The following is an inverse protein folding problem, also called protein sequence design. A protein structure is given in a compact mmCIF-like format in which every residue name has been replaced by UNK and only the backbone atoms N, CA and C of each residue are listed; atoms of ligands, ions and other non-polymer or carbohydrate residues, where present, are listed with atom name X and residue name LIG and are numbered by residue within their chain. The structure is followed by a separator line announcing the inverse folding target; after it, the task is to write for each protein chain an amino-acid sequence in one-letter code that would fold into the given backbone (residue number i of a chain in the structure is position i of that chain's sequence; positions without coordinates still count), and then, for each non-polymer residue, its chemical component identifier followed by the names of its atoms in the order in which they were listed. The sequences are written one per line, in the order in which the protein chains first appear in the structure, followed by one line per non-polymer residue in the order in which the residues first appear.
data_IF_051207055906
#
_entry.id   IF_051207055906
#
_cell.length_a   1.000
_cell.length_b   1.000
_cell.length_c   1.000
_cell.angle_alpha   90.00
_cell.angle_beta   90.00
_cell.angle_gamma   90.00
#
_symmetry.space_group_name_H-M   'P 1'
#
loop_
_entity.id
_entity.type
_entity.pdbx_description
1 polymer ?
#
# COMPACT_ATOMS: atom_id res chain seq x y z
N UNK A 1 38.14 -15.55 34.08
CA UNK A 1 38.42 -15.64 32.55
C UNK A 1 37.23 -13.79 32.88
N UNK A 2 38.18 -12.99 32.47
CA UNK A 2 37.24 -11.68 32.18
C UNK A 2 36.59 -11.47 31.14
N UNK A 3 35.48 -11.32 31.74
CA UNK A 3 33.95 -11.18 30.74
C UNK A 3 34.47 -9.86 30.51
N UNK A 4 34.79 -9.92 28.86
CA UNK A 4 34.94 -8.62 27.90
C UNK A 4 33.53 -8.06 27.52
N UNK A 5 33.23 -6.88 28.48
CA UNK A 5 32.17 -6.23 28.29
C UNK A 5 32.03 -5.73 26.87
N UNK A 6 30.97 -6.80 26.13
CA UNK A 6 30.84 -5.80 24.60
C UNK A 6 29.78 -4.85 24.90
N UNK A 7 30.81 -3.51 24.42
CA UNK A 7 30.02 -2.06 24.48
C UNK A 7 28.78 -1.93 23.14
N UNK A 8 27.49 -1.42 23.78
CA UNK A 8 26.30 -1.50 23.24
C UNK A 8 26.55 -0.77 21.86
N UNK A 9 27.18 0.06 21.72
CA UNK A 9 27.23 0.59 19.92
C UNK A 9 27.88 -1.01 19.10
N UNK A 10 28.43 -1.79 19.65
CA UNK A 10 28.59 -2.98 18.64
C UNK A 10 27.92 -4.14 18.50
N UNK A 11 26.90 -3.91 18.75
CA UNK A 11 25.72 -5.01 19.18
C UNK A 11 25.10 -4.57 17.72
N UNK A 12 24.93 -5.87 16.96
CA UNK A 12 24.22 -6.12 15.87
C UNK A 12 22.84 -6.85 16.01
N UNK A 13 22.01 -6.77 15.12
CA UNK A 13 20.98 -8.25 15.13
C UNK A 13 20.35 -8.45 13.59
N UNK A 14 19.64 -9.65 13.87
CA UNK A 14 19.51 -10.39 12.86
C UNK A 14 17.72 -10.78 13.14
N UNK A 15 17.12 -10.56 12.38
CA UNK A 15 15.77 -10.58 12.40
C UNK A 15 15.59 -12.14 11.54
N UNK A 16 14.28 -12.73 12.58
CA UNK A 16 13.43 -14.04 11.51
C UNK A 16 11.63 -13.66 11.99
N UNK A 17 11.26 -14.17 11.32
CA UNK A 17 9.78 -14.57 11.18
C UNK A 17 8.95 -15.92 11.99
N UNK A 18 8.03 -15.72 13.05
CA UNK A 18 7.39 -16.95 12.40
C UNK A 18 6.26 -16.90 11.15
N UNK A 19 5.80 -17.59 10.54
CA UNK A 19 4.84 -17.36 9.33
C UNK A 19 3.91 -18.36 10.07
N UNK A 20 2.65 -17.80 9.61
CA UNK A 20 1.14 -18.23 10.41
C UNK A 20 0.22 -18.46 8.84
N UNK A 21 0.05 -19.52 8.34
CA UNK A 21 -0.80 -19.05 7.19
C UNK A 21 -2.08 -19.65 7.52
N UNK A 22 -3.19 -19.09 7.46
CA UNK A 22 -4.59 -19.55 7.96
C UNK A 22 -5.34 -19.75 6.53
N UNK A 23 -6.34 -20.10 6.56
CA UNK A 23 -7.55 -20.51 5.46
C UNK A 23 -8.54 -19.36 5.59
N UNK A 24 -8.56 -18.53 4.07
CA UNK A 24 -9.30 -17.42 4.20
C UNK A 24 -10.78 -18.33 3.67
N UNK A 25 -10.95 -19.35 3.81
CA UNK A 25 -12.22 -20.13 3.48
C UNK A 25 -12.88 -20.58 5.17
N UNK A 26 -12.56 -20.15 6.05
CA UNK A 26 -13.21 -20.77 7.25
C UNK A 26 -13.15 -19.47 8.18
N UNK A 27 -14.54 -20.10 8.55
CA UNK A 27 -15.41 -19.29 8.91
C UNK A 27 -14.92 -18.08 10.61
N UNK A 28 -13.54 -18.82 11.07
CA UNK A 28 -12.63 -18.16 12.39
C UNK A 28 -12.05 -16.93 11.29
N UNK A 29 -11.68 -16.89 9.66
CA UNK A 29 -11.06 -15.90 9.04
C UNK A 29 -11.84 -14.11 9.58
N UNK A 30 -11.25 -13.32 9.89
CA UNK A 30 -11.94 -12.18 9.88
C UNK A 30 -11.02 -11.08 9.46
N UNK A 31 -10.23 -11.61 8.60
CA UNK A 31 -9.13 -10.72 7.82
C UNK A 31 -9.04 -9.42 8.61
N UNK A 32 -8.88 -9.36 10.12
CA UNK A 32 -8.27 -8.89 11.20
C UNK A 32 -7.44 -9.43 12.11
N UNK A 33 -5.94 -9.08 12.03
CA UNK A 33 -5.09 -9.84 12.88
C UNK A 33 -5.80 -9.50 14.52
N UNK A 34 -5.47 -10.67 15.25
CA UNK A 34 -5.67 -10.76 16.66
C UNK A 34 -5.23 -9.51 17.47
N UNK A 35 -6.05 -9.55 18.59
CA UNK A 35 -5.21 -8.86 19.63
C UNK A 35 -4.13 -8.83 20.36
N UNK A 36 -3.54 -8.20 20.76
CA UNK A 36 -1.91 -8.31 21.36
C UNK A 36 -1.78 -9.11 22.43
N UNK A 37 -1.39 -10.14 22.84
CA UNK A 37 -1.17 -10.87 23.70
C UNK A 37 -0.70 -9.80 25.75
N UNK A 38 -1.15 -10.85 26.21
CA UNK A 38 -0.51 -10.05 27.47
C UNK A 38 0.73 -9.93 27.91
N UNK A 39 1.37 -9.42 28.80
CA UNK A 39 2.83 -9.99 29.08
C UNK A 39 2.96 -11.40 29.83
N UNK A 40 2.35 -12.14 30.27
CA UNK A 40 2.14 -13.55 31.03
C UNK A 40 2.31 -13.97 29.89
N UNK A 41 0.96 -14.28 28.81
CA UNK A 41 1.11 -14.86 27.62
C UNK A 41 1.88 -15.28 26.66
N UNK A 42 2.67 -13.63 26.48
CA UNK A 42 3.57 -13.69 25.74
C UNK A 42 4.82 -14.30 25.96
N UNK A 43 5.13 -14.44 27.06
CA UNK A 43 6.23 -14.85 27.64
C UNK A 43 6.09 -16.10 27.71
N UNK A 44 5.01 -16.62 28.11
CA UNK A 44 4.57 -18.15 28.05
C UNK A 44 5.19 -18.70 26.17
N UNK A 45 4.41 -17.84 25.70
CA UNK A 45 4.61 -18.59 24.00
C UNK A 45 6.52 -17.99 24.06
N UNK A 46 7.29 -17.11 24.40
CA UNK A 46 8.80 -17.10 23.72
C UNK A 46 8.88 -18.14 24.29
N UNK A 47 9.05 -18.81 25.49
CA UNK A 47 9.65 -20.02 26.01
C UNK A 47 9.66 -21.43 24.88
N UNK A 48 8.52 -21.56 24.58
CA UNK A 48 8.10 -22.26 23.15
C UNK A 48 8.95 -22.15 21.95
N UNK A 49 9.07 -20.97 21.53
CA UNK A 49 9.19 -20.62 20.43
C UNK A 49 10.83 -20.52 20.51
N UNK A 50 11.74 -20.42 21.92
CA UNK A 50 12.91 -20.08 22.41
C UNK A 50 13.80 -21.37 21.82
N UNK A 51 12.54 -22.20 22.52
CA UNK A 51 13.09 -23.93 22.74
C UNK A 51 13.39 -24.31 21.38
N UNK A 52 12.46 -24.33 20.13
CA UNK A 52 12.24 -24.59 19.14
C UNK A 52 13.33 -23.65 17.92
N UNK A 53 13.62 -23.19 18.26
CA UNK A 53 15.26 -21.46 17.52
C UNK A 53 16.40 -22.60 17.94
N UNK A 54 16.23 -22.62 19.55
CA UNK A 54 17.28 -23.29 19.60
C UNK A 54 17.74 -24.79 19.30
N UNK A 55 16.85 -25.74 18.86
CA UNK A 55 17.03 -26.91 18.46
C UNK A 55 17.24 -26.84 16.87
N UNK A 56 16.72 -25.86 16.21
CA UNK A 56 16.76 -25.70 14.84
C UNK A 56 18.01 -24.93 14.34
N UNK A 57 18.63 -23.96 15.32
CA UNK A 57 19.50 -23.24 14.51
C UNK A 57 21.09 -23.51 15.49
N UNK A 58 20.91 -24.25 16.36
CA UNK A 58 22.27 -24.54 17.80
C UNK A 58 23.21 -23.62 18.41
N UNK A 59 23.54 -23.87 19.10
CA UNK A 59 24.49 -22.77 19.45
C UNK A 59 24.56 -21.07 19.90
N UNK A 60 23.09 -20.84 19.89
CA UNK A 60 22.32 -19.47 19.75
C UNK A 60 22.33 -18.51 21.38
N UNK A 61 23.02 -19.40 22.75
CA UNK A 61 22.55 -19.29 23.88
C UNK A 61 23.72 -18.04 24.42
N UNK A 62 24.78 -17.30 23.49
CA UNK A 62 25.84 -16.63 23.18
C UNK A 62 24.92 -15.17 22.89
N UNK A 63 23.64 -15.07 22.27
CA UNK A 63 22.62 -14.34 21.75
C UNK A 63 21.32 -14.26 22.09
N UNK A 64 21.08 -12.63 22.67
CA UNK A 64 19.98 -11.95 22.75
C UNK A 64 18.77 -12.51 22.44
N UNK A 65 17.54 -12.62 22.59
CA UNK A 65 16.55 -12.76 21.64
C UNK A 65 15.46 -11.83 21.97
N UNK A 66 14.49 -10.88 21.55
CA UNK A 66 13.36 -10.44 21.18
C UNK A 66 12.30 -10.57 20.46
N UNK A 67 11.18 -11.01 20.85
CA UNK A 67 9.94 -10.84 20.32
C UNK A 67 8.42 -10.05 20.78
N UNK A 68 7.34 -9.24 20.22
CA UNK A 68 6.70 -9.17 20.77
C UNK A 68 5.45 -10.43 20.77
N UNK A 69 4.46 -10.17 21.69
CA UNK A 69 3.35 -10.94 21.43
C UNK A 69 2.31 -10.49 20.64
N UNK A 70 2.54 -10.29 19.39
CA UNK A 70 1.58 -9.70 18.60
C UNK A 70 1.87 -10.29 16.96
N UNK A 71 0.89 -10.51 15.97
CA UNK A 71 0.79 -10.50 15.01
C UNK A 71 0.61 -9.70 14.13
N UNK A 72 1.46 -9.51 13.11
CA UNK A 72 1.53 -8.65 12.15
C UNK A 72 1.58 -9.10 10.43
N UNK A 73 0.55 -7.83 9.72
CA UNK A 73 0.80 -8.44 8.19
C UNK A 73 2.13 -7.85 7.48
N UNK A 74 2.28 -8.89 6.83
CA UNK A 74 3.36 -8.93 6.06
C UNK A 74 3.79 -7.07 5.40
N UNK A 75 2.68 -6.22 5.11
CA UNK A 75 2.92 -4.64 5.00
C UNK A 75 3.32 -3.90 6.42
N UNK A 76 3.21 -4.25 7.39
CA UNK A 76 3.67 -4.07 8.72
C UNK A 76 5.61 -4.29 8.63
N UNK A 77 5.61 -5.27 8.39
CA UNK A 77 7.01 -5.76 8.36
C UNK A 77 7.70 -5.21 7.32
N UNK A 78 7.35 -4.71 6.14
CA UNK A 78 8.28 -5.22 5.22
C UNK A 78 8.05 -3.57 4.55
N UNK A 79 8.50 -2.36 5.56
CA UNK A 79 8.42 -1.37 5.29
C UNK A 79 9.80 -0.63 4.74
N UNK A 80 10.22 0.29 4.55
CA UNK A 80 11.07 0.86 4.38
C UNK A 80 12.01 1.16 5.11
N UNK A 81 13.38 0.13 4.93
CA UNK A 81 14.21 0.64 6.44
C UNK A 81 13.98 -0.54 7.43
N UNK A 82 12.83 -1.44 7.49
CA UNK A 82 12.37 -2.07 8.50
C UNK A 82 12.08 -1.85 9.73
N UNK A 83 10.96 -0.45 9.88
CA UNK A 83 11.01 -0.09 11.30
C UNK A 83 11.01 -1.22 12.35
N UNK A 84 9.90 -2.18 12.59
CA UNK A 84 9.70 -2.96 13.37
C UNK A 84 10.47 -3.62 13.72
N UNK A 85 11.06 -4.24 13.18
CA UNK A 85 12.79 -4.99 13.16
C UNK A 85 13.88 -4.00 14.41
N UNK A 86 14.16 -2.86 13.44
CA UNK A 86 15.00 -1.75 14.24
C UNK A 86 14.88 -1.35 15.91
N UNK A 87 13.12 -1.10 16.05
CA UNK A 87 12.63 -0.64 16.53
C UNK A 87 12.66 -1.80 18.00
N UNK A 88 12.65 -3.00 18.11
CA UNK A 88 13.00 -4.31 18.62
C UNK A 88 14.23 -4.51 18.93
N UNK A 89 14.80 -4.15 18.20
CA UNK A 89 16.68 -4.31 18.57
C UNK A 89 16.59 -3.34 19.41
N UNK A 90 16.09 -2.10 19.40
CA UNK A 90 16.21 -0.90 20.47
C UNK A 90 15.85 -0.87 21.80
N UNK A 91 14.56 -1.24 21.42
CA UNK A 91 13.90 -1.62 23.28
C UNK A 91 15.02 -2.75 23.29
N UNK A 92 15.38 -3.62 22.90
CA UNK A 92 16.36 -4.88 23.46
C UNK A 92 17.78 -4.48 24.36
N UNK A 93 18.69 -3.51 23.68
CA UNK A 93 19.28 -2.11 23.84
C UNK A 93 19.25 -1.39 24.45
N UNK A 94 18.11 -0.97 25.33
CA UNK A 94 17.33 -0.18 26.05
C UNK A 94 17.41 -0.88 27.46
N UNK A 95 17.01 -2.03 27.20
CA UNK A 95 16.86 -2.91 28.71
C UNK A 95 17.91 -3.32 29.31
N UNK A 96 19.21 -3.45 28.37
CA UNK A 96 20.79 -3.71 29.15
C UNK A 96 20.96 -3.23 29.95
N UNK A 97 21.10 -3.69 30.94
CA UNK A 97 21.95 -2.87 32.42
C UNK A 97 23.44 -3.04 32.38
N UNK A 98 24.03 -2.42 32.52
CA UNK A 98 25.62 -2.71 32.73
C UNK A 98 26.68 -2.97 31.84
N UNK A 99 26.12 -3.28 30.52
CA UNK A 99 26.88 -4.53 29.48
C UNK A 99 25.72 -5.33 28.97
N UNK A 100 26.48 -6.12 28.09
CA UNK A 100 25.82 -7.02 27.12
C UNK A 100 25.70 -8.27 28.10
N UNK A 101 24.33 -8.87 28.15
CA UNK A 101 24.40 -10.24 28.63
C UNK A 101 23.16 -10.82 27.88
N UNK A 102 23.19 -12.01 27.41
CA UNK A 102 22.06 -12.40 26.43
C UNK A 102 21.15 -12.57 27.21
N UNK A 103 19.61 -12.68 27.12
CA UNK A 103 18.19 -12.55 27.61
C UNK A 103 17.31 -12.93 26.47
N UNK A 104 16.43 -13.83 27.24
CA UNK A 104 14.94 -13.92 25.95
C UNK A 104 14.33 -12.48 27.15
N UNK A 105 13.60 -11.54 26.26
CA UNK A 105 13.24 -10.64 25.95
C UNK A 105 11.99 -10.36 25.58
N UNK A 106 10.81 -10.76 26.44
CA UNK A 106 9.56 -10.79 25.56
C UNK A 106 8.83 -9.41 25.76
N UNK A 107 8.10 -8.91 24.74
CA UNK A 107 7.16 -7.75 24.82
C UNK A 107 5.58 -8.33 24.88
N UNK A 108 5.13 -7.92 25.81
CA UNK A 108 3.85 -8.53 25.86
C UNK A 108 3.18 -7.20 25.98
N UNK A 109 1.74 -6.87 25.96
CA UNK A 109 1.25 -5.53 25.71
C UNK A 109 0.05 -5.95 27.42
N UNK A 110 0.17 -4.51 27.89
CA UNK A 110 -1.16 -3.46 29.16
C UNK A 110 -1.79 -2.98 28.10
N UNK A 111 -2.91 -3.18 28.71
CA UNK A 111 -4.17 -3.19 28.40
C UNK A 111 -4.11 -2.54 26.82
N UNK A 112 -3.59 -3.47 25.87
CA UNK A 112 -3.63 -3.46 24.15
C UNK A 112 -2.31 -3.07 23.81
N UNK A 113 -2.02 -1.69 24.88
CA UNK A 113 -0.68 -1.52 24.24
C UNK A 113 0.88 -1.67 24.61
N UNK A 114 1.75 -1.69 23.75
CA UNK A 114 2.90 -2.14 23.80
C UNK A 114 3.93 -0.70 24.43
N UNK A 115 5.13 -0.74 25.04
CA UNK A 115 6.02 0.45 25.59
C UNK A 115 6.37 1.28 24.42
N UNK A 116 6.22 0.98 23.44
CA UNK A 116 6.32 1.64 22.02
C UNK A 116 5.60 1.89 20.43
N UNK A 117 5.08 2.84 20.48
CA UNK A 117 4.45 2.83 19.45
C UNK A 117 4.43 2.51 17.94
N UNK A 118 5.89 1.97 17.83
CA UNK A 118 6.45 1.64 16.76
C UNK A 118 6.47 -0.09 16.45
N UNK A 119 6.05 -0.65 17.96
CA UNK A 119 5.62 -2.07 17.84
C UNK A 119 4.50 -2.34 17.94
N UNK A 120 3.36 -1.42 17.97
CA UNK A 120 1.98 -1.61 18.08
C UNK A 120 1.62 -2.23 17.05
N UNK A 121 0.86 -3.07 16.36
CA UNK A 121 0.22 -3.59 15.36
C UNK A 121 -1.07 -2.64 14.78
N UNK A 122 -0.84 -2.81 13.66
CA UNK A 122 -2.08 -1.74 12.94
C UNK A 122 -3.68 -2.39 13.06
N UNK A 123 -3.67 -3.93 12.69
CA UNK A 123 -4.51 -4.42 12.69
C UNK A 123 -5.67 -4.42 11.86
N UNK A 124 -5.44 -3.93 10.86
CA UNK A 124 -6.19 -3.27 9.70
C UNK A 124 -7.15 -4.15 9.34
N UNK A 125 -8.46 -4.04 8.96
CA UNK A 125 -8.95 -5.11 8.19
C UNK A 125 -8.50 -5.17 6.64
N UNK A 126 -8.76 -6.15 6.43
CA UNK A 126 -8.45 -6.80 4.94
C UNK A 126 -7.02 -7.16 4.97
N UNK A 127 -6.10 -7.59 6.13
CA UNK A 127 -4.96 -8.12 6.41
C UNK A 127 -4.91 -9.71 5.17
N UNK A 128 -4.46 -9.69 4.82
CA UNK A 128 -4.05 -11.47 4.11
C UNK A 128 -4.17 -12.40 5.15
N UNK A 129 -4.10 -13.82 4.67
CA UNK A 129 -3.69 -14.91 5.48
C UNK A 129 -2.64 -15.68 5.73
N UNK A 130 -1.94 -14.89 5.95
CA UNK A 130 -0.46 -14.90 5.85
C UNK A 130 0.18 -13.81 7.53
N UNK A 131 -0.07 -14.50 8.58
CA UNK A 131 0.17 -13.50 9.38
C UNK A 131 1.52 -13.86 10.11
N UNK A 132 2.48 -12.88 10.36
CA UNK A 132 3.97 -12.65 11.15
C UNK A 132 4.13 -12.46 12.25
N UNK A 133 4.84 -13.74 12.97
CA UNK A 133 5.06 -12.83 13.98
C UNK A 133 6.56 -12.81 14.34
N UNK A 134 7.30 -11.29 14.29
CA UNK A 134 8.77 -11.04 14.29
C UNK A 134 9.69 -11.52 15.56
N UNK A 135 10.97 -11.69 15.25
CA UNK A 135 11.71 -11.96 16.59
C UNK A 135 13.24 -11.54 15.90
N UNK A 136 13.97 -11.20 17.18
CA UNK A 136 15.33 -10.68 16.79
C UNK A 136 16.27 -11.11 17.55
N UNK A 137 17.30 -11.39 16.94
CA UNK A 137 18.67 -12.47 17.72
C UNK A 137 19.81 -10.88 17.46
N UNK A 138 20.10 -10.91 18.55
CA UNK A 138 20.96 -9.76 19.17
C UNK A 138 22.20 -9.79 19.66
N UNK A 139 23.51 -9.54 19.41
CA UNK A 139 25.09 -9.94 19.96
C UNK A 139 26.33 -9.26 19.07
N UNK A 140 27.13 -9.81 19.50
CA UNK A 140 28.40 -9.29 18.73
C UNK A 140 28.17 -9.60 17.32
N UNK A 141 28.83 -8.62 16.29
CA UNK A 141 28.73 -8.37 14.88
C UNK A 141 29.01 -10.27 14.10
N UNK A 142 30.60 -10.22 15.01
CA UNK A 142 30.76 -11.58 13.98
C UNK A 142 29.23 -12.89 14.16
N UNK A 143 29.21 -12.96 15.43
CA UNK A 143 27.85 -13.83 15.92
C UNK A 143 26.87 -13.80 15.21
N UNK A 144 26.59 -12.79 15.50
CA UNK A 144 25.00 -12.72 14.25
C UNK A 144 25.34 -12.61 12.92
N UNK A 145 26.60 -12.56 12.16
CA UNK A 145 27.21 -12.36 11.11
C UNK A 145 26.98 -13.77 10.59
N UNK A 146 27.16 -15.06 11.76
CA UNK A 146 27.63 -16.62 11.50
C UNK A 146 26.39 -16.96 11.42
N UNK A 147 25.12 -16.11 12.41
CA UNK A 147 23.87 -16.99 12.49
C UNK A 147 22.80 -16.53 11.70
N UNK A 148 23.22 -15.13 10.75
CA UNK A 148 22.26 -14.82 9.52
C UNK A 148 22.49 -15.76 8.70
N UNK A 149 23.93 -16.46 8.05
CA UNK A 149 24.32 -17.40 7.34
C UNK A 149 23.23 -18.67 7.79
N UNK A 150 23.22 -18.84 8.77
CA UNK A 150 22.56 -20.68 9.60
C UNK A 150 21.30 -20.14 9.10
N UNK A 151 20.54 -19.21 9.54
CA UNK A 151 19.24 -19.17 9.29
C UNK A 151 18.78 -19.31 7.95
N UNK A 152 19.43 -18.41 7.01
CA UNK A 152 18.76 -18.70 5.47
C UNK A 152 19.21 -19.87 4.70
N UNK A 153 20.47 -20.67 5.44
CA UNK A 153 20.21 -21.97 5.24
C UNK A 153 19.60 -22.74 5.61
N UNK A 154 18.97 -22.76 7.30
CA UNK A 154 18.39 -23.88 7.68
C UNK A 154 16.84 -23.60 7.95
N UNK A 155 16.76 -22.34 7.94
CA UNK A 155 14.75 -22.11 8.27
C UNK A 155 13.90 -22.46 6.71
N UNK A 156 14.17 -22.28 5.99
CA UNK A 156 13.96 -22.90 4.50
C UNK A 156 13.17 -24.30 4.61
N UNK A 157 14.93 -25.18 5.17
CA UNK A 157 14.16 -26.75 5.11
C UNK A 157 13.72 -27.20 6.29
N UNK A 158 14.27 -26.37 7.39
CA UNK A 158 13.90 -26.93 8.66
C UNK A 158 13.08 -26.03 9.44
N UNK A 159 13.01 -24.82 9.18
CA UNK A 159 11.91 -24.36 9.95
C UNK A 159 10.46 -24.65 10.54
N UNK A 160 10.10 -25.70 10.22
CA UNK A 160 8.64 -26.12 10.88
C UNK A 160 8.70 -25.91 12.33
N UNK A 161 7.69 -25.43 12.81
CA UNK A 161 7.27 -25.54 14.80
C UNK A 161 7.44 -27.33 15.36
N UNK A 162 7.21 -26.92 15.88
CA UNK A 162 7.03 -27.97 16.86
C UNK A 162 5.65 -28.39 17.42
N UNK A 163 5.17 -29.00 17.79
CA UNK A 163 4.00 -29.54 18.11
C UNK A 163 3.51 -28.76 19.31
N UNK A 164 4.20 -28.56 20.07
CA UNK A 164 3.99 -27.92 21.50
C UNK A 164 3.95 -26.15 21.27
N UNK A 165 4.56 -25.61 20.07
CA UNK A 165 5.11 -24.52 19.62
C UNK A 165 3.61 -23.90 18.98
N UNK A 166 3.09 -25.20 18.16
CA UNK A 166 2.08 -25.10 17.28
C UNK A 166 0.78 -24.92 18.09
N UNK A 167 0.41 -26.01 19.91
CA UNK A 167 -0.95 -25.70 20.52
C UNK A 167 -0.16 -24.64 21.33
N UNK A 168 0.61 -23.64 21.25
CA UNK A 168 0.88 -22.55 22.04
C UNK A 168 0.45 -21.49 21.72
N UNK A 169 0.81 -21.52 20.60
CA UNK A 169 0.04 -20.20 19.03
C UNK A 169 -1.46 -20.14 19.30
N UNK A 170 -1.84 -21.47 18.86
CA UNK A 170 -3.34 -21.38 18.96
C UNK A 170 -3.79 -21.27 20.11
N UNK A 171 -3.71 -21.43 21.33
CA UNK A 171 -4.09 -21.28 22.42
C UNK A 171 -3.78 -19.58 22.67
N UNK A 172 -2.88 -19.13 21.96
CA UNK A 172 -2.96 -17.84 22.66
C UNK A 172 -3.15 -16.67 21.69
N UNK A 173 -3.24 -16.91 20.22
CA UNK A 173 -3.86 -16.09 19.56
C UNK A 173 -5.88 -16.42 18.91
N UNK A 174 -5.78 -17.68 19.46
CA UNK A 174 -7.30 -18.29 18.99
C UNK A 174 -7.03 -18.25 17.60
N UNK A 175 -6.34 -18.89 16.88
CA UNK A 175 -6.73 -18.75 15.45
C UNK A 175 -6.07 -20.54 14.76
N UNK A 176 -6.55 -21.10 14.01
CA UNK A 176 -5.94 -22.34 13.46
C UNK A 176 -5.59 -22.26 12.09
N UNK A 177 -3.96 -22.48 12.26
CA UNK A 177 -3.21 -22.41 10.98
C UNK A 177 -3.17 -23.55 10.46
N UNK A 178 -3.34 -23.44 9.18
CA UNK A 178 -2.91 -24.38 7.86
C UNK A 178 -1.46 -24.86 8.02
N UNK A 179 -0.46 -23.70 8.20
CA UNK A 179 0.93 -23.87 8.11
C UNK A 179 1.62 -22.95 9.62
N UNK A 180 2.87 -23.15 9.90
CA UNK A 180 3.39 -22.11 10.79
C UNK A 180 4.97 -22.99 10.73
N UNK A 181 5.68 -22.23 10.11
CA UNK A 181 7.09 -22.57 9.92
C UNK A 181 8.13 -20.79 10.55
N UNK A 182 9.41 -21.23 11.16
CA UNK A 182 10.35 -20.28 10.94
C UNK A 182 10.78 -19.53 9.57
N UNK A 183 10.87 -18.48 9.31
CA UNK A 183 11.16 -18.11 8.09
C UNK A 183 12.51 -16.54 8.32
N UNK A 184 13.16 -16.62 7.14
CA UNK A 184 13.98 -15.05 7.24
C UNK A 184 13.08 -14.36 6.58
N UNK A 185 13.72 -12.49 6.56
CA UNK A 185 12.97 -11.57 5.46
C UNK A 185 13.09 -12.40 4.32
N UNK A 186 14.52 -12.67 3.93
CA UNK A 186 14.74 -13.10 2.75
C UNK A 186 13.83 -14.18 2.10
N UNK A 187 13.67 -15.13 3.03
CA UNK A 187 12.62 -16.07 2.36
C UNK A 187 10.91 -15.71 2.53
N UNK A 188 10.77 -14.20 3.08
CA UNK A 188 9.49 -13.80 2.89
C UNK A 188 9.60 -12.80 1.58
N UNK A 189 10.90 -12.03 1.51
CA UNK A 189 11.19 -11.51 0.08
C UNK A 189 10.51 -12.40 -0.92
N UNK A 190 10.97 -13.70 -1.05
CA UNK A 190 11.04 -14.66 -1.82
C UNK A 190 9.74 -15.08 -2.74
N UNK A 191 8.97 -15.11 -1.51
CA UNK A 191 7.67 -15.36 -1.54
C UNK A 191 6.85 -14.60 -2.10
N UNK A 192 7.04 -13.29 -1.63
CA UNK A 192 6.16 -12.10 -2.05
C UNK A 192 6.59 -11.97 -3.45
N UNK A 193 7.90 -12.25 -3.97
CA UNK A 193 8.31 -11.59 -5.22
C UNK A 193 8.00 -12.87 -6.13
N UNK A 194 7.82 -13.85 -6.04
CA UNK A 194 6.75 -15.09 -6.33
C UNK A 194 5.37 -14.86 -6.69
N UNK A 195 4.94 -14.29 -5.66
CA UNK A 195 3.39 -13.96 -5.80
C UNK A 195 3.07 -12.97 -6.58
N UNK A 196 3.61 -11.99 -6.47
CA UNK A 196 3.82 -10.73 -7.57
C UNK A 196 4.06 -10.92 -8.99
N UNK A 197 5.24 -11.81 -9.01
CA UNK A 197 5.55 -12.36 -10.90
C UNK A 197 4.41 -13.04 -10.98
N UNK A 198 3.86 -14.13 -10.68
CA UNK A 198 2.55 -14.61 -10.81
C UNK A 198 1.16 -14.06 -11.40
N UNK A 199 1.70 -12.89 -10.57
CA UNK A 199 0.35 -11.26 -11.06
C UNK A 199 0.56 -10.50 -12.06
N UNK A 200 2.00 -10.48 -12.67
CA UNK A 200 2.20 -9.64 -13.52
C UNK A 200 2.61 -8.34 -12.64
N UNK A 201 2.86 -8.28 -11.70
CA UNK A 201 3.27 -7.17 -10.41
C UNK A 201 4.92 -7.38 -10.71
N UNK A 202 5.63 -8.21 -11.07
CA UNK A 202 7.33 -7.96 -11.35
C UNK A 202 7.99 -6.25 -10.85
N UNK A 203 7.36 -5.44 -12.09
CA UNK A 203 8.06 -3.83 -11.66
C UNK A 203 7.64 -3.38 -10.32
N UNK A 204 6.69 -3.66 -9.55
CA UNK A 204 6.37 -3.12 -8.27
C UNK A 204 7.35 -4.02 -7.24
N UNK A 205 7.75 -5.13 -7.23
CA UNK A 205 8.40 -5.73 -6.87
C UNK A 205 9.94 -4.91 -6.68
N UNK A 206 10.04 -4.77 -8.36
CA UNK A 206 11.09 -3.74 -8.34
C UNK A 206 11.63 -2.49 -7.29
N UNK A 207 10.32 -1.59 -7.61
CA UNK A 207 10.09 -0.72 -6.92
C UNK A 207 10.01 -0.60 -5.41
N UNK A 208 9.01 -1.63 -4.56
CA UNK A 208 9.50 -2.13 -3.54
C UNK A 208 11.03 -2.60 -2.68
N UNK A 209 11.31 -3.59 -3.41
CA UNK A 209 12.61 -4.05 -3.10
C UNK A 209 13.93 -2.74 -3.06
N UNK A 210 13.74 -1.99 -4.05
CA UNK A 210 14.54 -0.71 -3.72
C UNK A 210 14.27 0.50 -2.69
N UNK A 211 12.90 0.66 -2.32
CA UNK A 211 12.89 1.04 -1.36
C UNK A 211 12.72 0.60 0.30
N UNK A 212 12.46 -0.64 0.32
CA UNK A 212 12.37 -1.61 1.88
C UNK A 212 14.36 -1.91 2.32
N UNK A 213 15.19 -1.84 1.39
CA UNK A 213 16.56 -2.06 1.76
C UNK A 213 17.25 -1.02 1.51
N UNK A 214 16.10 0.55 0.72
CA UNK A 214 16.91 1.57 1.08
C UNK A 214 17.89 1.54 0.40
N UNK A 215 18.07 1.03 -1.02
CA UNK A 215 19.16 1.44 -1.77
C UNK A 215 19.40 2.81 -2.17
N UNK A 216 20.52 2.96 -2.19
CA UNK A 216 21.42 4.55 -2.91
C UNK A 216 20.47 4.65 -3.86
N UNK A 217 19.89 6.27 -4.26
CA UNK A 217 19.82 6.73 -5.83
C UNK A 217 18.24 6.26 -5.66
N UNK A 218 17.99 6.60 -7.17
CA UNK A 218 16.63 6.70 -7.28
C UNK A 218 16.32 5.76 -8.46
N UNK A 219 15.29 4.65 -7.67
CA UNK A 219 14.92 3.57 -9.03
C UNK A 219 13.37 4.40 -9.96
N UNK A 220 13.49 3.89 -10.96
CA UNK A 220 11.68 4.50 -11.64
C UNK A 220 11.63 2.99 -12.87
N UNK A 221 10.31 3.34 -13.10
CA UNK A 221 9.67 2.24 -14.30
C UNK A 221 8.95 2.96 -14.38
N UNK A 222 8.33 2.32 -16.16
CA UNK A 222 7.11 2.64 -16.84
C UNK A 222 6.60 1.91 -17.42
N UNK A 223 5.52 1.55 -16.85
CA UNK A 223 4.49 0.24 -17.18
C UNK A 223 4.33 0.26 -18.88
N UNK A 224 3.56 -1.01 -19.30
CA UNK A 224 3.45 -1.10 -20.69
C UNK A 224 2.07 -0.24 -21.03
N UNK A 225 1.29 0.11 -19.72
CA UNK A 225 0.07 1.14 -20.14
C UNK A 225 0.54 2.61 -20.34
N UNK A 226 1.86 2.91 -19.83
CA UNK A 226 2.35 4.58 -19.67
C UNK A 226 2.57 5.31 -18.13
N UNK A 227 1.69 4.52 -17.09
CA UNK A 227 1.93 4.69 -15.92
C UNK A 227 3.79 4.64 -15.77
N UNK A 228 3.93 5.71 -14.66
CA UNK A 228 5.38 5.85 -14.68
C UNK A 228 5.12 5.96 -13.14
N UNK A 229 6.48 5.12 -11.91
CA UNK A 229 6.32 5.37 -11.05
C UNK A 229 8.57 5.68 -10.87
N UNK A 230 8.28 6.64 -9.71
CA UNK A 230 9.87 7.06 -9.56
C UNK A 230 9.87 6.64 -8.11
N UNK A 231 10.78 5.85 -7.30
CA UNK A 231 11.20 5.81 -5.55
C UNK A 231 12.51 6.13 -5.22
N UNK A 232 12.57 6.98 -4.48
CA UNK A 232 13.63 7.19 -3.24
C UNK A 232 13.55 7.46 -2.03
N UNK A 233 13.57 6.41 -1.55
CA UNK A 233 14.14 5.62 -0.38
C UNK A 233 12.42 5.82 0.51
N UNK A 234 11.68 6.11 1.36
CA UNK A 234 9.86 6.11 1.63
C UNK A 234 9.40 6.78 0.41
N UNK A 235 9.36 7.33 -0.47
CA UNK A 235 9.29 8.23 -1.20
C UNK A 235 8.68 7.58 -2.85
N UNK A 236 7.55 7.97 -3.19
CA UNK A 236 6.98 7.55 -4.75
C UNK A 236 6.60 8.77 -5.34
N UNK A 237 7.30 8.58 -6.21
CA UNK A 237 5.90 9.84 -7.49
C UNK A 237 5.56 9.04 -8.86
N UNK A 238 4.38 9.82 -9.28
CA UNK A 238 3.53 8.97 -10.09
C UNK A 238 2.85 10.26 -9.96
N UNK A 239 2.24 10.26 -11.72
CA UNK A 239 1.74 10.87 -12.43
C UNK A 239 0.44 10.89 -12.33
N UNK A 240 -0.62 11.57 -12.19
CA UNK A 240 -1.82 11.72 -12.40
C UNK A 240 -2.74 12.34 -13.55
N UNK A 241 -3.06 11.76 -14.44
CA UNK A 241 -3.91 12.04 -15.72
C UNK A 241 -5.09 12.03 -15.71
N UNK A 242 -5.98 13.58 -15.47
CA UNK A 242 -7.31 13.19 -16.44
C UNK A 242 -7.28 12.88 -17.33
N UNK A 243 -8.84 12.10 -17.96
CA UNK A 243 -9.25 11.40 -19.25
C UNK A 243 -8.71 12.25 -20.41
N UNK A 244 -8.91 13.22 -20.02
CA UNK A 244 -8.77 14.41 -21.71
C UNK A 244 -7.39 14.50 -21.66
N UNK A 245 -6.85 14.36 -20.78
CA UNK A 245 -4.76 14.80 -20.57
C UNK A 245 -4.05 13.38 -21.47
N UNK A 246 -4.99 12.38 -20.20
CA UNK A 246 -4.61 10.78 -20.86
C UNK A 246 -4.41 10.27 -22.28
N UNK A 247 -5.76 10.95 -22.93
CA UNK A 247 -5.86 10.43 -24.44
C UNK A 247 -5.61 12.07 -25.25
N UNK A 248 -5.19 13.03 -25.25
CA UNK A 248 -4.89 13.87 -25.77
C UNK A 248 -3.06 14.16 -26.13
N UNK A 249 -2.35 14.26 -24.82
CA UNK A 249 -0.74 14.14 -24.70
C UNK A 249 -0.58 12.60 -24.02
N UNK A 250 -0.76 12.52 -23.18
CA UNK A 250 -0.40 11.13 -22.10
C UNK A 250 -0.62 10.27 -23.11
N UNK A 251 0.08 9.06 -21.91
CA UNK A 251 -0.39 7.58 -22.92
C UNK A 251 -0.84 7.37 -23.76
N UNK A 252 -2.26 7.53 -23.46
CA UNK A 252 -3.67 7.29 -24.42
C UNK A 252 -2.93 7.79 -26.15
N UNK A 253 -2.23 9.12 -26.08
CA UNK A 253 -2.40 9.90 -27.58
C UNK A 253 -2.26 9.07 -28.49
N UNK A 254 -1.77 7.75 -28.94
CA UNK A 254 -1.49 7.41 -29.92
C UNK A 254 -2.30 5.93 -30.08
N UNK A 255 -3.70 5.81 -29.00
CA UNK A 255 -4.44 4.75 -29.23
C UNK A 255 -5.62 4.84 -30.01
N UNK A 256 -6.42 3.96 -31.19
CA UNK A 256 -7.16 4.37 -31.57
C UNK A 256 -8.49 5.22 -31.25
N UNK A 257 -9.20 5.86 -31.53
CA UNK A 257 -10.18 6.54 -30.57
C UNK A 257 -11.08 6.14 -30.31
N UNK A 258 -11.16 4.73 -30.91
CA UNK A 258 -12.65 3.85 -30.14
C UNK A 258 -11.98 2.85 -28.81
N UNK A 259 -10.53 2.39 -28.65
CA UNK A 259 -9.61 1.88 -27.78
C UNK A 259 -9.78 2.86 -26.54
N UNK A 260 -9.78 4.26 -26.53
CA UNK A 260 -9.74 4.88 -25.56
C UNK A 260 -10.37 4.46 -24.20
N UNK A 261 -11.49 3.91 -24.30
CA UNK A 261 -12.48 4.29 -23.15
C UNK A 261 -11.86 2.72 -21.90
N UNK A 262 -11.54 1.42 -23.15
CA UNK A 262 -10.76 0.35 -22.34
C UNK A 262 -9.20 0.80 -21.95
N UNK A 263 -8.40 1.52 -22.82
CA UNK A 263 -7.08 1.80 -22.45
C UNK A 263 -7.03 2.55 -21.06
N UNK A 264 -8.12 3.87 -21.33
CA UNK A 264 -8.32 5.04 -19.90
C UNK A 264 -8.10 3.86 -18.74
N UNK A 265 -9.48 2.98 -18.73
CA UNK A 265 -9.76 2.06 -17.58
C UNK A 265 -8.47 1.26 -17.25
N UNK A 266 -7.70 0.14 -18.18
CA UNK A 266 -6.87 -0.71 -17.54
C UNK A 266 -5.71 0.15 -17.18
N UNK A 267 -5.51 1.43 -17.57
CA UNK A 267 -3.97 2.26 -17.07
C UNK A 267 -4.40 2.90 -15.66
N UNK A 268 -5.43 3.10 -15.36
CA UNK A 268 -6.33 3.69 -14.07
C UNK A 268 -5.97 2.65 -13.11
N UNK A 269 -6.37 1.35 -13.43
CA UNK A 269 -6.68 -0.22 -12.65
C UNK A 269 -4.62 -0.50 -12.04
N UNK A 270 -4.02 -0.38 -13.48
CA UNK A 270 -3.10 -0.27 -12.99
C UNK A 270 -2.31 1.26 -11.92
N UNK A 271 -2.59 1.93 -12.03
CA UNK A 271 -2.54 3.57 -11.82
C UNK A 271 -2.73 3.41 -9.95
N UNK A 272 -3.72 2.55 -9.37
CA UNK A 272 -4.62 2.99 -8.48
C UNK A 272 -3.88 1.45 -7.83
N UNK A 273 -4.05 0.27 -8.27
CA UNK A 273 -3.44 -0.96 -7.89
C UNK A 273 -1.87 -0.39 -7.24
N UNK A 274 -0.86 -0.08 -7.99
CA UNK A 274 0.21 0.26 -7.81
C UNK A 274 0.93 1.11 -6.59
N UNK A 275 -0.21 2.21 -7.02
CA UNK A 275 -0.26 3.13 -5.47
C UNK A 275 -1.02 2.74 -4.38
N UNK A 276 -1.81 2.39 -4.44
CA UNK A 276 -2.01 1.62 -3.07
C UNK A 276 -1.25 0.51 -2.37
N UNK A 277 -0.54 -0.48 -3.43
CA UNK A 277 0.00 -1.39 -2.87
C UNK A 277 1.38 -0.71 -2.04
N UNK A 278 1.93 0.27 -3.01
CA UNK A 278 3.23 1.27 -2.18
C UNK A 278 2.80 2.02 -1.17
N UNK A 279 1.45 2.70 -0.94
CA UNK A 279 1.50 2.89 0.36
C UNK A 279 0.77 2.56 1.55
N UNK A 280 0.74 0.85 0.99
CA UNK A 280 0.26 -0.57 1.86
C UNK A 280 1.66 -0.66 2.93
N UNK A 281 3.02 -0.67 1.57
CA UNK A 281 4.31 -1.05 2.46
C UNK A 281 4.85 0.17 2.65
N UNK A 282 3.89 1.64 3.39
CA UNK A 282 4.66 2.04 3.99
C UNK A 282 5.70 3.52 3.45
N UNK A 283 5.28 3.76 1.95
CA UNK A 283 5.70 4.59 1.24
C UNK A 283 4.73 5.46 1.16
N UNK A 284 5.35 7.02 0.93
CA UNK A 284 4.53 7.98 0.93
C UNK A 284 4.18 8.34 -0.60
N UNK A 285 3.17 8.12 -1.81
CA UNK A 285 3.09 8.31 -2.51
C UNK A 285 2.43 9.88 -3.11
N UNK A 286 3.26 10.37 -3.94
CA UNK A 286 3.21 11.80 -4.40
C UNK A 286 2.54 11.62 -5.69
N UNK A 287 1.44 12.19 -6.16
CA UNK A 287 0.78 12.67 -7.41
C UNK A 287 1.03 13.85 -7.69
N UNK A 288 0.96 13.92 -9.11
CA UNK A 288 1.17 15.24 -9.63
C UNK A 288 0.49 15.31 -11.00
N UNK A 289 -0.48 16.33 -11.20
CA UNK A 289 -1.43 16.60 -12.65
C UNK A 289 0.17 17.00 -13.65
N UNK A 290 0.22 15.65 -14.50
CA UNK A 290 0.00 15.80 -15.80
C UNK A 290 0.01 16.91 -16.20
N UNK A 291 1.28 17.05 -17.37
CA UNK A 291 1.09 18.68 -18.68
C UNK A 291 1.77 17.89 -19.69
N UNK A 292 1.92 18.49 -20.54
CA UNK A 292 2.58 18.52 -21.97
C UNK A 292 4.26 18.84 -21.62
N UNK A 293 4.55 19.76 -20.82
CA UNK A 293 5.71 19.76 -20.61
C UNK A 293 6.92 18.78 -19.68
N UNK A 294 5.78 18.01 -18.62
CA UNK A 294 6.47 17.32 -18.21
C UNK A 294 6.64 15.76 -18.43
N UNK A 295 5.16 15.71 -19.89
CA UNK A 295 5.31 14.63 -20.71
C UNK A 295 6.35 14.36 -21.21
N UNK A 296 6.74 15.66 -21.77
CA UNK A 296 8.04 15.82 -22.56
C UNK A 296 9.04 15.09 -22.21
N UNK A 297 9.65 16.57 -20.91
CA UNK A 297 10.39 16.28 -20.16
C UNK A 297 10.82 14.91 -20.06
N UNK A 298 10.00 14.20 -18.98
CA UNK A 298 10.08 12.65 -18.30
C UNK A 298 10.13 11.94 -19.73
N UNK A 299 10.35 11.83 -21.12
CA UNK A 299 10.31 10.86 -22.05
C UNK A 299 12.07 10.59 -22.22
N UNK A 300 12.94 12.06 -21.59
CA UNK A 300 14.68 11.85 -21.56
C UNK A 300 15.08 12.11 -20.50
N UNK A 301 14.57 12.86 -18.96
CA UNK A 301 14.59 12.76 -18.37
C UNK A 301 14.88 11.12 -17.35
N UNK A 302 15.63 10.77 -16.21
CA UNK A 302 16.01 9.92 -15.44
C UNK A 302 16.57 10.06 -14.30
N UNK A 303 16.26 9.33 -13.40
CA UNK A 303 16.95 9.69 -11.80
C UNK A 303 16.57 10.88 -11.24
N UNK A 304 17.52 11.81 -10.73
CA UNK A 304 17.50 12.98 -10.04
C UNK A 304 16.52 14.16 -11.01
N UNK A 305 17.38 14.14 -12.34
CA UNK A 305 16.30 15.17 -13.18
C UNK A 305 14.51 14.92 -13.52
N UNK A 306 14.50 13.88 -13.48
CA UNK A 306 13.38 13.22 -13.43
C UNK A 306 12.27 13.47 -12.00
N UNK A 307 13.27 13.40 -10.97
CA UNK A 307 13.09 13.66 -9.86
C UNK A 307 12.20 15.10 -9.78
N UNK A 308 13.33 16.02 -9.76
CA UNK A 308 13.02 17.04 -10.09
C UNK A 308 11.96 17.95 -10.77
N UNK A 309 11.68 17.19 -11.63
CA UNK A 309 10.65 17.68 -12.91
C UNK A 309 9.38 17.20 -12.16
N UNK A 310 9.51 15.98 -11.32
CA UNK A 310 7.84 15.80 -10.73
C UNK A 310 7.94 16.85 -9.59
N UNK A 311 8.76 16.75 -8.87
CA UNK A 311 8.74 17.85 -7.57
C UNK A 311 8.66 19.87 -8.34
N UNK A 312 9.03 19.40 -9.05
CA UNK A 312 8.28 21.26 -10.09
C UNK A 312 6.80 21.29 -9.94
N UNK A 313 6.10 20.46 -10.31
CA UNK A 313 4.67 20.65 -10.36
C UNK A 313 4.35 20.41 -8.80
N UNK A 314 3.32 21.33 -8.66
CA UNK A 314 2.69 21.01 -7.19
C UNK A 314 2.17 19.83 -6.90
N UNK A 315 2.07 19.19 -5.60
CA UNK A 315 1.40 17.73 -5.38
C UNK A 315 -0.15 18.08 -5.29
N UNK A 316 -0.81 16.78 -5.97
CA UNK A 316 -2.14 16.89 -6.05
C UNK A 316 -2.89 16.18 -4.06
N UNK A 317 -2.53 17.50 -3.27
CA UNK A 317 -2.87 17.03 -1.85
C UNK A 317 -4.83 16.89 -1.49
N UNK A 318 -5.52 17.39 -2.65
CA UNK A 318 -6.99 17.48 -2.05
C UNK A 318 -7.69 15.96 -2.36
N UNK A 319 -8.90 16.13 -1.86
CA UNK A 319 -9.50 15.06 -2.10
C UNK A 319 -9.98 14.24 -3.41
N UNK A 320 -10.39 15.52 -4.07
CA UNK A 320 -10.75 15.11 -5.48
C UNK A 320 -9.89 16.87 -6.54
N UNK A 321 -10.00 16.22 -7.89
CA UNK A 321 -9.20 17.15 -8.82
C UNK A 321 -10.80 17.82 -9.70
N UNK A 322 -10.99 19.41 -10.09
CA UNK A 322 -11.87 19.70 -11.00
C UNK A 322 -11.32 20.15 -12.35
N UNK A 323 -11.51 19.49 -13.19
CA UNK A 323 -10.85 19.98 -14.35
C UNK A 323 -11.89 20.89 -15.10
N UNK A 324 -11.82 22.14 -15.69
CA UNK A 324 -12.87 23.08 -16.32
C UNK A 324 -12.38 23.00 -17.52
N UNK A 325 -13.25 22.23 -18.65
CA UNK A 325 -13.21 22.06 -19.95
C UNK A 325 -13.42 23.51 -20.14
N UNK A 326 -15.25 23.92 -19.62
CA UNK A 326 -15.63 25.09 -20.36
C UNK A 326 -16.09 26.06 -19.78
N UNK A 327 -15.83 26.97 -19.61
CA UNK A 327 -16.45 28.40 -18.60
C UNK A 327 -17.34 29.74 -19.49
N UNK A 328 -18.61 29.83 -19.35
CA UNK A 328 -19.35 30.83 -19.94
C UNK A 328 -18.62 32.00 -19.11
N UNK A 329 -18.17 33.31 -18.85
CA UNK A 329 -18.16 33.78 -18.19
C UNK A 329 -19.45 35.46 -18.03
N UNK A 330 -20.45 35.10 -18.81
CA UNK A 330 -21.78 35.48 -18.67
C UNK A 330 -22.63 35.57 -17.33
N UNK A 331 -23.01 36.64 -16.81
CA UNK A 331 -23.98 36.71 -15.36
C UNK A 331 -25.46 36.10 -15.97
N UNK A 332 -25.58 35.15 -16.80
CA UNK A 332 -26.78 33.91 -16.70
C UNK A 332 -26.31 32.85 -15.65
N UNK A 333 -27.55 33.13 -15.51
CA UNK A 333 -28.06 32.04 -13.71
C UNK A 333 -27.42 30.64 -14.37
N UNK A 334 -27.29 29.69 -13.61
CA UNK A 334 -27.18 28.42 -13.90
C UNK A 334 -28.88 28.18 -13.34
N UNK A 335 -29.35 27.51 -14.26
CA UNK A 335 -31.16 26.33 -14.25
C UNK A 335 -30.84 25.44 -14.14
N UNK A 336 -30.25 24.36 -14.92
CA UNK A 336 -30.16 23.37 -15.00
C UNK A 336 -28.43 22.42 -15.00
N UNK A 337 -28.43 21.31 -14.35
CA UNK A 337 -27.06 20.64 -13.83
C UNK A 337 -27.46 19.22 -14.30
N UNK A 338 -26.57 18.90 -15.04
CA UNK A 338 -26.81 17.41 -15.98
C UNK A 338 -25.02 16.60 -15.25
N UNK A 339 -25.58 16.05 -14.36
CA UNK A 339 -24.01 14.96 -13.92
C UNK A 339 -24.42 13.70 -14.43
N UNK A 340 -23.35 13.24 -15.26
CA UNK A 340 -22.72 11.59 -15.40
C UNK A 340 -22.28 11.02 -14.76
N UNK A 341 -22.40 10.08 -14.52
CA UNK A 341 -21.62 9.20 -13.22
C UNK A 341 -20.90 8.41 -14.13
N UNK A 342 -19.17 8.76 -14.27
CA UNK A 342 -18.27 8.47 -15.38
C UNK A 342 -17.81 6.64 -14.71
N UNK A 343 -18.16 5.17 -14.64
CA UNK A 343 -18.16 4.57 -13.80
C UNK A 343 -17.49 3.36 -14.98
N UNK A 344 -16.43 2.59 -14.53
CA UNK A 344 -16.37 1.09 -14.33
C UNK A 344 -16.97 0.04 -13.33
N UNK A 345 -17.11 -0.98 -13.68
CA UNK A 345 -17.61 -2.26 -13.31
C UNK A 345 -16.52 -2.76 -12.02
N UNK A 346 -15.48 -2.91 -12.21
CA UNK A 346 -14.51 -3.76 -11.01
C UNK A 346 -13.85 -2.37 -10.46
N UNK A 347 -13.73 -0.42 -11.20
CA UNK A 347 -13.01 0.73 -10.50
C UNK A 347 -14.32 1.10 -9.78
N UNK A 348 -15.06 1.17 -9.91
CA UNK A 348 -15.88 1.86 -9.37
C UNK A 348 -15.89 3.34 -10.18
N UNK A 349 -16.31 4.17 -8.99
CA UNK A 349 -16.58 6.15 -10.02
C UNK A 349 -15.17 6.79 -10.41
N UNK A 350 -14.84 6.55 -11.94
CA UNK A 350 -13.75 7.33 -12.73
C UNK A 350 -13.72 8.82 -12.29
N UNK A 351 -14.56 9.39 -12.63
CA UNK A 351 -15.23 10.77 -12.71
C UNK A 351 -16.62 10.98 -12.69
N UNK A 352 -16.92 12.20 -12.04
CA UNK A 352 -18.62 13.05 -12.79
C UNK A 352 -18.06 14.01 -13.89
N UNK A 353 -19.13 14.14 -14.95
CA UNK A 353 -19.05 15.12 -15.73
C UNK A 353 -19.89 16.05 -15.72
N UNK A 354 -20.12 16.90 -15.11
CA UNK A 354 -20.79 18.01 -14.76
C UNK A 354 -21.12 18.96 -16.00
N UNK A 355 -22.54 18.79 -16.45
CA UNK A 355 -22.83 20.39 -17.22
C UNK A 355 -23.75 21.18 -16.82
N UNK A 356 -23.29 22.66 -16.98
CA UNK A 356 -24.42 23.10 -16.41
C UNK A 356 -24.62 23.98 -17.73
N UNK A 357 -26.25 24.61 -17.63
CA UNK A 357 -26.99 25.40 -18.66
C UNK A 357 -27.92 26.30 -18.03
N UNK A 358 -28.04 27.53 -19.05
CA UNK A 358 -29.14 28.33 -18.74
C UNK A 358 -30.61 28.25 -19.11
N UNK A 359 -31.60 29.17 -18.86
CA UNK A 359 -32.76 28.84 -18.99
C UNK A 359 -33.07 27.92 -20.20
N UNK A 360 -32.29 29.23 -21.35
CA UNK A 360 -32.39 28.92 -22.32
C UNK A 360 -31.98 27.26 -23.21
N UNK A 361 -31.00 26.44 -22.58
CA UNK A 361 -30.29 25.21 -22.58
C UNK A 361 -29.04 25.82 -23.18
N UNK A 362 -28.00 26.61 -23.02
CA UNK A 362 -27.25 26.87 -23.59
C UNK A 362 -25.97 26.71 -22.69
N UNK A 363 -24.83 26.45 -23.13
CA UNK A 363 -23.99 25.82 -21.99
C UNK A 363 -23.36 26.57 -21.31
N UNK A 364 -23.50 26.94 -19.94
CA UNK A 364 -22.44 27.60 -19.26
C UNK A 364 -21.30 27.18 -18.93
N UNK A 365 -21.18 25.71 -17.94
CA UNK A 365 -20.19 25.06 -17.91
C UNK A 365 -19.83 23.63 -18.21
N UNK A 366 -18.49 23.56 -18.44
CA UNK A 366 -18.35 22.02 -18.64
C UNK A 366 -17.20 21.49 -17.67
N UNK A 367 -17.53 20.83 -16.81
CA UNK A 367 -16.58 20.17 -15.74
C UNK A 367 -16.32 18.82 -15.51
N UNK A 368 -14.81 18.28 -15.37
CA UNK A 368 -14.86 16.84 -14.80
C UNK A 368 -14.10 16.97 -13.51
N UNK A 369 -14.79 15.94 -12.37
CA UNK A 369 -14.53 15.80 -11.16
C UNK A 369 -14.26 14.58 -10.78
N UNK A 370 -13.05 14.72 -10.25
CA UNK A 370 -11.84 13.14 -10.64
C UNK A 370 -12.08 12.98 -8.90
N UNK A 371 -12.21 11.60 -8.01
CA UNK A 371 -12.17 11.46 -6.91
C UNK A 371 -10.31 11.29 -7.06
N UNK A 372 -9.69 11.60 -6.24
CA UNK A 372 -8.41 11.88 -5.59
C UNK A 372 -8.01 10.46 -4.44
N UNK A 373 -9.41 10.57 -3.67
CA UNK A 373 -9.24 9.45 -2.36
C UNK A 373 -10.50 8.94 -2.34
N UNK A 374 -11.01 7.75 -1.16
CA UNK A 374 -12.03 7.36 -1.49
C UNK A 374 -13.17 8.35 -0.55
N UNK A 375 -12.89 8.77 0.38
CA UNK A 375 -13.10 9.97 1.05
C UNK A 375 -13.89 11.24 -0.15
N UNK A 376 -13.07 11.71 -1.34
CA UNK A 376 -13.43 12.52 -2.30
C UNK A 376 -14.53 11.90 -2.87
N UNK A 377 -14.90 11.15 -3.47
CA UNK A 377 -16.38 10.86 -3.97
C UNK A 377 -17.62 11.66 -3.07
N UNK A 378 -17.08 11.53 -1.75
CA UNK A 378 -18.43 12.06 -0.67
C UNK A 378 -18.51 13.88 -1.23
N UNK A 379 -16.92 14.13 -0.83
CA UNK A 379 -17.08 15.64 -1.06
C UNK A 379 -17.71 16.66 -2.48
N UNK A 380 -16.88 15.70 -3.49
CA UNK A 380 -17.78 16.07 -5.06
C UNK A 380 -19.15 15.96 -5.03
N UNK A 381 -19.78 14.77 -4.32
CA UNK A 381 -21.15 14.91 -4.47
C UNK A 381 -21.73 16.19 -3.07
N UNK A 382 -21.45 16.51 -2.03
CA UNK A 382 -21.92 17.36 -1.02
C UNK A 382 -21.76 18.74 -1.74
N UNK A 383 -20.29 18.94 -2.58
CA UNK A 383 -20.38 20.19 -3.11
C UNK A 383 -21.34 20.29 -4.22
N UNK A 384 -21.87 19.60 -5.13
CA UNK A 384 -22.44 19.11 -6.30
C UNK A 384 -23.84 19.91 -5.29
N UNK A 385 -24.07 19.13 -4.36
CA UNK A 385 -25.72 19.66 -4.00
C UNK A 385 -25.90 20.77 -3.67
N UNK A 386 -24.60 21.62 -2.48
CA UNK A 386 -24.62 22.77 -1.96
C UNK A 386 -24.66 24.00 -3.29
N UNK A 387 -23.82 23.56 -4.15
CA UNK A 387 -24.08 24.43 -5.57
C UNK A 387 -25.59 24.44 -5.91
N UNK A 388 -26.22 23.44 -6.43
CA UNK A 388 -27.53 23.33 -6.85
C UNK A 388 -28.78 23.53 -5.69
N UNK A 389 -28.39 23.45 -4.15
CA UNK A 389 -29.37 24.38 -3.41
C UNK A 389 -29.09 26.03 -3.13
N UNK A 390 -27.99 26.21 -3.34
CA UNK A 390 -27.50 28.28 -3.51
C UNK A 390 -27.89 28.88 -5.05
N UNK A 391 -27.90 27.82 -6.30
CA UNK A 391 -28.54 28.30 -7.49
C UNK A 391 -29.83 28.07 -7.80
N UNK A 392 -30.65 27.37 -6.89
CA UNK A 392 -32.04 27.50 -7.30
C UNK A 392 -32.05 25.91 -8.40
N UNK A 393 -30.82 25.60 -8.97
CA UNK A 393 -30.67 24.76 -10.08
C UNK A 393 -31.54 23.44 -10.43
N UNK A 394 -32.14 22.87 -11.09
CA UNK A 394 -32.52 22.14 -11.19
C UNK A 394 -31.71 21.26 -11.68
N UNK A 395 -31.24 20.11 -11.18
CA UNK A 395 -29.99 18.67 -11.06
C UNK A 395 -31.26 17.58 -11.45
N UNK A 396 -30.09 16.97 -13.00
CA UNK A 396 -30.28 15.83 -13.52
C UNK A 396 -29.01 14.99 -13.17
N UNK A 397 -28.65 13.43 -12.36
CA UNK A 397 -27.95 12.67 -12.38
C UNK A 397 -28.09 11.20 -13.70
N UNK A 398 -27.43 11.01 -14.30
CA UNK A 398 -27.94 10.31 -15.12
C UNK A 398 -26.10 9.08 -14.89
N UNK A 399 -26.77 7.64 -15.12
CA UNK A 399 -26.11 6.40 -14.88
C UNK A 399 -25.81 5.62 -15.78
N UNK A 400 -25.21 6.26 -17.26
CA UNK A 400 -24.92 5.18 -18.24
C UNK A 400 -23.54 3.86 -18.18
N UNK A 401 -23.51 3.83 -16.77
CA UNK A 401 -23.20 2.27 -16.50
C UNK A 401 -22.21 1.90 -16.98
N UNK A 402 -21.23 3.04 -17.86
CA UNK A 402 -19.88 2.83 -18.19
C UNK A 402 -19.28 4.30 -18.80
N UNK A 403 -17.84 4.44 -19.15
CA UNK A 403 -16.89 5.72 -19.53
C UNK A 403 -17.22 6.31 -20.83
N UNK A 404 -18.34 7.74 -20.99
CA UNK A 404 -18.78 8.14 -21.67
C UNK A 404 -17.99 9.24 -22.68
N UNK A 405 -17.21 8.70 -23.48
CA UNK A 405 -16.27 10.05 -24.62
C UNK A 405 -16.40 10.38 -25.82
N UNK A 406 -15.70 11.36 -26.20
CA UNK A 406 -16.11 12.02 -27.46
C UNK A 406 -14.99 11.12 -28.37
N UNK A 407 -15.11 10.27 -29.58
CA UNK A 407 -13.81 9.65 -30.19
C UNK A 407 -13.20 10.59 -31.01
N UNK A 408 -13.83 11.62 -31.69
CA UNK A 408 -13.30 13.29 -32.27
C UNK A 408 -12.65 14.22 -31.61
N UNK A 409 -13.17 14.37 -30.26
CA UNK A 409 -12.44 15.56 -29.37
C UNK A 409 -11.95 14.25 -28.43
N UNK A 410 -11.52 13.38 -27.88
CA UNK A 410 -10.93 12.30 -27.39
C UNK A 410 -10.87 13.34 -26.31
N UNK A 411 -12.27 13.11 -25.65
CA UNK A 411 -12.74 13.88 -24.06
C UNK A 411 -13.87 13.15 -23.67
N UNK A 412 -13.58 13.32 -22.16
CA UNK A 412 -15.33 12.87 -21.39
C UNK A 412 -16.62 13.93 -22.33
N UNK A 413 -17.82 13.48 -22.13
CA UNK A 413 -18.31 13.83 -22.48
C UNK A 413 -19.91 13.68 -21.85
N UNK A 414 -20.65 14.74 -21.79
CA UNK A 414 -21.69 14.57 -21.02
C UNK A 414 -23.05 13.27 -21.67
N UNK A 415 -23.77 12.38 -20.67
CA UNK A 415 -24.04 11.70 -21.04
C UNK A 415 -26.16 12.52 -21.47
N UNK A 416 -26.88 12.04 -22.58
CA UNK A 416 -27.73 11.89 -22.82
C UNK A 416 -28.71 10.81 -22.10
N UNK A 417 -30.34 10.57 -22.46
CA UNK A 417 -31.19 9.50 -22.18
C UNK A 417 -30.63 8.86 -22.75
N UNK A 418 -30.50 8.72 -23.99
CA UNK A 418 -29.95 7.49 -24.86
C UNK A 418 -28.91 6.59 -24.58
N UNK A 419 -28.04 7.40 -24.03
CA UNK A 419 -27.12 7.12 -23.58
C UNK A 419 -26.95 6.11 -22.22
N UNK A 420 -28.27 5.72 -21.54
CA UNK A 420 -28.75 5.07 -20.37
C UNK A 420 -29.32 3.82 -20.84
N UNK A 421 -28.52 3.00 -20.08
CA UNK A 421 -28.89 1.15 -20.13
C UNK A 421 -30.60 1.03 -20.18
N UNK A 422 -30.39 0.09 -21.22
CA UNK A 422 -32.17 -0.23 -21.48
C UNK A 422 -32.30 -1.21 -20.15
N UNK A 423 -34.05 -1.07 -19.88
CA UNK A 423 -34.59 -1.46 -18.95
C UNK A 423 -34.12 -3.04 -18.31
N UNK A 424 -33.20 -4.12 -19.11
CA UNK A 424 -32.51 -5.42 -19.25
C UNK A 424 -31.30 -5.30 -18.81
N UNK A 425 -30.92 -3.92 -19.07
CA UNK A 425 -29.35 -4.40 -18.52
C UNK A 425 -28.81 -3.31 -16.56
N UNK A 426 -29.84 -3.14 -16.25
CA UNK A 426 -29.53 -3.00 -14.40
C UNK A 426 -29.15 -4.24 -14.10
N UNK A 427 -27.86 -4.19 -14.17
CA UNK A 427 -27.23 -5.53 -12.92
C UNK A 427 -27.10 -4.92 -11.78
N UNK A 428 -27.30 -5.38 -10.88
CA UNK A 428 -27.72 -4.77 -9.10
C UNK A 428 -26.62 -4.28 -9.05
#
# INVERSE_FOLDING_TARGET
MTKTLIPLNELKHYAGLLAIELDPQRDDFTGTPPEPLSVAAASALAGHLAKDLHQILEGIEHLGLILPGALYDQTEILQPGFPLIEALAEVYRGGLRGGFTPQLMTLGADEGQFPVGAICPQRRPGSGPLLLLPFCFIGAQDDVGRLARIMEDRLLQYGEVSLATREAVQQAFGLTPLNMSFATIGDLCALLRVQLDGNDLLPLWELLEHAWFERSGIYSTTLSGGNRFLVESDHAHTLFYTFDDWAQFGPGRDLPPAELGEGYRRWARLQRQYAMALEAYGLHVRWVLANPQLEETLTTAVGETAKAALRAIPCLSGDYLVEAIFQNDSEQAEQRMIITHQTDVELGTLAYTVMSQDAGGRLLRLEHHYPLRPQGLQVIIDRLLDRCAEQETERQVLHPGRLLYSESGRSLRSATVADLPGPAERVH
#
